data_IF_554453719240
#
_entry.id   IF_554453719240
#
_cell.length_a   1.000
_cell.length_b   1.000
_cell.length_c   1.000
_cell.angle_alpha   90.00
_cell.angle_beta   90.00
_cell.angle_gamma   90.00
#
_symmetry.space_group_name_H-M   'P 1'
#
loop_
_entity.id
_entity.type
_entity.pdbx_description
1 polymer ?
#
# COMPACT_ATOMS: atom_id res chain seq x y z
N UNK A 1 21.35 38.01 2.00
CA UNK A 1 19.72 37.35 1.47
C UNK A 1 19.92 36.36 0.86
N UNK A 2 21.29 36.02 0.00
CA UNK A 2 21.27 34.61 -1.34
C UNK A 2 21.30 33.47 0.09
N UNK A 3 22.14 33.06 0.67
CA UNK A 3 21.53 32.50 2.39
C UNK A 3 20.20 31.93 2.42
N UNK A 4 19.46 33.30 2.90
CA UNK A 4 17.91 32.68 3.11
C UNK A 4 17.20 32.53 1.95
N UNK A 5 17.80 32.90 0.95
CA UNK A 5 16.99 31.94 -0.48
C UNK A 5 17.04 30.66 -0.59
N UNK A 6 18.58 29.78 -0.16
CA UNK A 6 18.68 29.42 -0.23
C UNK A 6 17.98 27.93 0.93
N UNK A 7 18.07 28.46 2.05
CA UNK A 7 17.50 28.30 3.09
C UNK A 7 15.72 27.90 2.88
N UNK A 8 15.47 28.56 1.60
CA UNK A 8 13.71 28.80 1.48
C UNK A 8 13.37 27.74 0.47
N UNK A 9 14.68 28.00 -0.36
CA UNK A 9 14.40 26.48 -1.41
C UNK A 9 14.36 25.31 -0.66
N UNK A 10 15.25 24.92 0.30
CA UNK A 10 15.65 23.37 0.95
C UNK A 10 14.20 23.74 1.60
N UNK A 11 13.70 24.42 2.60
CA UNK A 11 12.68 24.20 3.29
C UNK A 11 11.10 24.25 2.12
N UNK A 12 10.97 24.42 1.71
CA UNK A 12 9.81 24.18 0.16
C UNK A 12 10.16 23.14 -0.82
N UNK A 13 11.49 22.45 -0.72
CA UNK A 13 11.33 21.02 -1.46
C UNK A 13 11.15 19.90 -0.33
N UNK A 14 11.70 19.97 0.98
CA UNK A 14 11.40 19.17 2.34
C UNK A 14 9.90 19.53 1.93
N UNK A 15 9.45 20.15 2.27
CA UNK A 15 7.72 20.03 2.25
C UNK A 15 6.82 19.54 1.16
N UNK A 16 7.18 19.48 -0.03
CA UNK A 16 6.86 19.61 -1.19
C UNK A 16 7.33 17.85 -1.40
N UNK A 17 8.43 17.24 -0.97
CA UNK A 17 9.00 15.94 -0.54
C UNK A 17 7.77 15.18 0.42
N UNK A 18 7.54 15.85 1.16
CA UNK A 18 7.14 15.23 2.12
C UNK A 18 5.38 14.97 1.72
N UNK A 19 5.22 16.18 1.42
CA UNK A 19 3.48 16.16 0.79
C UNK A 19 3.06 15.10 -0.13
N UNK A 20 4.19 15.10 -1.21
CA UNK A 20 4.20 14.14 -2.48
C UNK A 20 4.46 12.61 -1.87
N UNK A 21 5.08 12.41 -0.98
CA UNK A 21 5.57 11.29 -0.10
C UNK A 21 3.97 10.41 0.41
N UNK A 22 3.38 11.61 1.26
CA UNK A 22 1.84 11.38 1.85
C UNK A 22 0.64 10.58 0.74
N UNK A 23 0.80 12.18 -0.23
CA UNK A 23 -0.19 11.71 -1.43
C UNK A 23 -0.05 9.95 -1.60
N UNK A 24 1.21 9.79 -2.21
CA UNK A 24 1.17 8.50 -3.49
C UNK A 24 1.28 7.92 -2.05
N UNK A 25 1.47 7.68 -0.57
CA UNK A 25 0.92 6.21 0.47
C UNK A 25 -0.50 5.82 0.14
N UNK A 26 -1.35 7.12 0.42
CA UNK A 26 -2.69 7.27 0.47
C UNK A 26 -3.36 6.60 -0.99
N UNK A 27 -2.88 7.30 -2.23
CA UNK A 27 -3.30 6.63 -3.34
C UNK A 27 -2.65 5.25 -3.79
N UNK A 28 -1.49 5.24 -3.30
CA UNK A 28 -1.62 4.11 -4.00
C UNK A 28 -2.21 2.96 -2.55
N UNK A 29 -2.39 3.24 -1.59
CA UNK A 29 -3.62 2.25 -0.43
C UNK A 29 -4.75 2.37 -0.98
N UNK A 30 -5.33 3.19 -2.02
CA UNK A 30 -6.38 3.27 -2.44
C UNK A 30 -6.31 2.28 -3.52
N UNK A 31 -5.65 2.37 -4.41
CA UNK A 31 -5.43 1.25 -5.58
C UNK A 31 -5.50 -0.34 -5.06
N UNK A 32 -5.12 -0.38 -3.33
CA UNK A 32 -4.69 -1.63 -2.90
C UNK A 32 -6.38 -2.16 -2.71
N UNK A 33 -6.91 -1.59 -1.82
CA UNK A 33 -8.53 -1.06 -1.90
C UNK A 33 -9.09 -1.88 -2.30
N UNK A 34 -8.81 -1.48 -3.06
CA UNK A 34 -10.23 -0.96 -4.55
C UNK A 34 -9.85 -2.73 -5.27
N UNK A 35 -8.28 -3.39 -5.36
CA UNK A 35 -7.79 -4.45 -5.99
C UNK A 35 -8.15 -5.50 -4.93
N UNK A 36 -8.61 -5.19 -3.65
CA UNK A 36 -9.14 -6.45 -3.15
C UNK A 36 -10.44 -6.35 -2.98
N UNK A 37 -10.97 -5.51 -3.37
CA UNK A 37 -12.39 -5.28 -3.19
C UNK A 37 -12.69 -5.96 -4.41
N UNK A 38 -12.11 -5.85 -5.66
CA UNK A 38 -12.43 -6.59 -7.33
C UNK A 38 -12.11 -7.93 -6.71
N UNK A 39 -11.07 -8.21 -6.22
CA UNK A 39 -10.73 -10.09 -5.66
C UNK A 39 -11.91 -10.62 -5.27
N UNK A 40 -12.25 -10.06 -4.23
CA UNK A 40 -13.47 -10.23 -3.29
C UNK A 40 -14.88 -10.26 -4.30
N UNK A 41 -15.02 -9.62 -4.94
CA UNK A 41 -16.25 -9.25 -5.84
C UNK A 41 -16.41 -11.00 -7.20
N UNK A 42 -14.95 -10.91 -7.73
CA UNK A 42 -14.57 -12.23 -8.58
C UNK A 42 -14.84 -13.43 -8.12
N UNK A 43 -14.15 -13.68 -7.13
CA UNK A 43 -14.72 -14.83 -5.94
C UNK A 43 -16.14 -15.08 -5.84
N UNK A 44 -16.83 -14.17 -5.16
CA UNK A 44 -18.12 -13.79 -4.84
C UNK A 44 -18.78 -14.34 -6.22
N UNK A 45 -18.42 -14.28 -7.05
CA UNK A 45 -19.11 -13.69 -9.16
C UNK A 45 -19.02 -15.43 -9.53
N UNK A 46 -18.02 -16.15 -8.78
CA UNK A 46 -17.39 -17.46 -9.80
C UNK A 46 -16.58 -17.08 -10.71
N UNK A 47 -15.77 -15.98 -11.13
CA UNK A 47 -15.04 -15.16 -11.58
C UNK A 47 -13.45 -15.52 -11.84
N UNK A 48 -12.43 -15.87 -12.46
CA UNK A 48 -11.12 -15.70 -12.18
C UNK A 48 -10.31 -14.76 -11.88
N UNK A 49 -10.16 -14.73 -10.21
CA UNK A 49 -9.10 -13.89 -9.75
C UNK A 49 -7.39 -13.30 -10.28
N UNK A 50 -7.11 -14.52 -10.94
CA UNK A 50 -5.96 -14.35 -11.01
C UNK A 50 -5.29 -13.07 -11.64
N UNK A 51 -5.83 -12.70 -12.77
CA UNK A 51 -5.31 -11.10 -12.93
C UNK A 51 -5.12 -10.12 -12.08
N UNK A 52 -6.44 -10.27 -11.23
CA UNK A 52 -6.93 -8.82 -10.25
C UNK A 52 -5.57 -9.31 -8.55
N UNK A 53 -5.13 -10.65 -8.56
CA UNK A 53 -4.24 -10.96 -7.30
C UNK A 53 -2.81 -10.67 -8.41
N UNK A 54 -2.49 -10.77 -9.72
CA UNK A 54 -1.18 -10.30 -10.43
C UNK A 54 -0.96 -9.20 -9.91
N UNK A 55 -1.95 -8.59 -10.34
CA UNK A 55 -1.79 -6.42 -9.98
C UNK A 55 -1.77 -6.59 -8.74
N UNK A 56 -2.78 -7.19 -8.04
CA UNK A 56 -2.45 -6.73 -6.55
C UNK A 56 -0.92 -7.24 -5.92
N UNK A 57 -0.14 -7.82 -6.37
CA UNK A 57 1.02 -8.76 -6.29
C UNK A 57 2.09 -7.13 -6.71
N UNK A 58 1.95 -6.95 -7.64
CA UNK A 58 2.63 -5.90 -8.64
C UNK A 58 2.76 -4.95 -7.92
N UNK A 59 1.65 -4.31 -7.66
CA UNK A 59 1.43 -2.86 -6.78
C UNK A 59 1.86 -2.77 -5.64
N UNK A 60 1.92 -4.35 -4.84
CA UNK A 60 2.60 -4.32 -3.28
C UNK A 60 4.14 -4.21 -3.87
N UNK A 61 4.44 -4.76 -4.45
CA UNK A 61 5.66 -4.62 -4.64
C UNK A 61 6.79 -3.12 -5.21
N UNK A 62 5.68 -2.23 -6.21
CA UNK A 62 6.71 -1.85 -6.02
C UNK A 62 6.31 -0.76 -4.65
N UNK A 63 5.17 -0.90 -4.02
CA UNK A 63 4.70 0.05 -3.37
C UNK A 63 6.04 -0.64 -1.91
N UNK A 64 6.07 -1.62 -1.53
CA UNK A 64 7.33 -1.88 -0.65
C UNK A 64 8.49 -1.71 -0.58
N UNK A 65 8.82 -1.65 -2.06
CA UNK A 65 10.12 -0.74 -1.81
C UNK A 65 10.36 0.55 -1.41
N UNK A 66 9.16 1.44 -1.42
CA UNK A 66 9.20 2.70 -0.63
C UNK A 66 8.66 2.89 0.23
N UNK A 67 7.91 1.92 1.39
CA UNK A 67 7.73 1.52 1.94
C UNK A 67 8.87 1.30 3.28
N UNK A 68 9.89 0.44 2.72
CA UNK A 68 11.01 -0.08 3.35
C UNK A 68 12.10 0.93 3.61
N UNK A 69 11.74 2.30 3.42
CA UNK A 69 12.35 3.48 3.63
C UNK A 69 12.45 3.78 4.54
N UNK A 70 10.90 3.86 5.21
CA UNK A 70 9.84 4.69 5.54
C UNK A 70 9.51 3.89 7.06
N UNK A 71 9.47 3.07 6.83
CA UNK A 71 8.50 1.55 7.78
C UNK A 71 9.35 0.85 8.69
N UNK A 72 8.98 0.12 9.94
CA UNK A 72 9.53 -0.85 10.66
C UNK A 72 9.50 -2.14 9.22
N UNK A 73 11.02 -2.92 9.28
CA UNK A 73 10.99 -4.12 8.48
C UNK A 73 9.58 -5.03 8.46
N UNK A 74 9.53 -5.06 9.67
CA UNK A 74 8.33 -6.24 10.19
C UNK A 74 7.20 -6.59 9.44
N UNK A 75 6.97 -5.75 9.62
CA UNK A 75 5.48 -4.98 9.23
C UNK A 75 4.92 -5.58 7.85
N UNK A 76 5.79 -4.65 6.84
CA UNK A 76 6.26 -4.71 5.25
C UNK A 76 6.59 -6.22 4.80
N UNK A 77 7.39 -6.74 5.84
CA UNK A 77 7.38 -8.26 5.43
C UNK A 77 6.57 -9.22 5.93
N UNK A 78 6.10 -8.88 6.95
CA UNK A 78 4.10 -9.90 6.67
C UNK A 78 3.47 -9.75 6.15
N UNK A 79 3.41 -8.39 5.49
CA UNK A 79 2.36 -8.44 4.52
C UNK A 79 2.36 -8.93 3.31
N UNK A 80 4.00 -8.77 2.96
CA UNK A 80 4.44 -9.49 1.32
C UNK A 80 4.28 -11.31 1.97
N UNK A 81 4.38 -11.47 2.75
CA UNK A 81 4.51 -13.18 3.08
C UNK A 81 3.31 -13.47 3.16
N UNK A 82 1.92 -12.51 3.49
CA UNK A 82 1.28 -12.86 3.06
C UNK A 82 0.37 -12.46 1.74
N UNK A 83 0.64 -11.73 0.99
CA UNK A 83 0.53 -11.33 -0.61
C UNK A 83 1.37 -12.57 -1.78
N UNK A 84 2.25 -13.22 -1.06
CA UNK A 84 3.23 -14.34 -2.04
C UNK A 84 2.22 -15.62 -1.72
N UNK A 85 0.81 -15.56 -0.54
CA UNK A 85 0.24 -16.59 -0.82
C UNK A 85 -1.38 -16.68 -1.90
N UNK A 86 -1.24 -15.52 -1.97
CA UNK A 86 -2.10 -15.34 -2.78
C UNK A 86 -2.40 -16.26 -4.49
N UNK A 87 -1.63 -16.03 -5.40
CA UNK A 87 -1.47 -17.00 -6.22
C UNK A 87 -1.93 -18.82 -6.41
N UNK A 88 -1.61 -18.87 -4.72
CA UNK A 88 -1.45 -20.71 -4.51
C UNK A 88 -2.99 -20.80 -3.93
N UNK A 89 -3.67 -19.66 -3.41
CA UNK A 89 -4.79 -19.51 -2.74
C UNK A 89 -5.95 -19.74 -3.62
N UNK A 90 -5.76 -18.70 -4.75
CA UNK A 90 -6.81 -18.70 -5.65
C UNK A 90 -7.04 -20.16 -6.57
N UNK A 91 -6.15 -20.95 -6.16
CA UNK A 91 -6.48 -22.42 -7.24
C UNK A 91 -7.03 -23.37 -6.19
N UNK A 92 -6.96 -23.03 -4.59
CA UNK A 92 -7.10 -24.04 -4.21
C UNK A 92 -8.16 -24.06 -3.27
N UNK A 93 -8.59 -22.42 -2.67
CA UNK A 93 -10.07 -22.86 -2.05
C UNK A 93 -10.44 -20.97 -2.08
N UNK A 94 -11.11 -21.17 -2.59
CA UNK A 94 -11.96 -19.74 -2.65
C UNK A 94 -12.39 -19.18 -1.65
N UNK A 95 -12.82 -19.72 -0.03
CA UNK A 95 -12.99 -18.73 1.27
C UNK A 95 -11.76 -18.52 1.64
N UNK A 96 -10.92 -19.21 1.53
CA UNK A 96 -9.36 -18.81 2.36
C UNK A 96 -8.73 -17.80 1.79
N UNK A 97 -9.17 -17.58 0.27
CA UNK A 97 -8.58 -16.38 -0.16
C UNK A 97 -9.32 -15.26 0.59
N UNK A 98 -10.62 -15.18 0.31
CA UNK A 98 -11.34 -14.23 0.96
C UNK A 98 -10.79 -13.62 1.82
N UNK A 99 -10.99 -14.60 3.27
CA UNK A 99 -10.17 -14.29 4.51
C UNK A 99 -8.64 -13.65 4.38
N UNK A 100 -7.71 -14.10 4.01
CA UNK A 100 -6.70 -13.51 3.11
C UNK A 100 -6.59 -12.18 2.43
N UNK A 101 -7.25 -11.77 1.68
CA UNK A 101 -7.51 -10.68 1.09
C UNK A 101 -8.17 -9.62 1.86
N UNK A 102 -8.87 -10.35 2.89
CA UNK A 102 -9.51 -9.56 4.18
C UNK A 102 -8.35 -8.87 4.77
N UNK A 103 -7.78 -10.19 5.46
CA UNK A 103 -6.47 -9.41 6.37
C UNK A 103 -5.43 -8.62 5.65
N UNK A 104 -4.84 -8.73 4.56
CA UNK A 104 -4.35 -8.14 3.77
C UNK A 104 -4.81 -6.19 3.65
N UNK A 105 -6.00 -6.13 3.58
CA UNK A 105 -6.66 -5.27 2.98
C UNK A 105 -6.53 -4.29 4.36
N UNK A 106 -6.88 -4.69 5.78
CA UNK A 106 -6.70 -4.44 6.59
C UNK A 106 -5.78 -4.37 7.49
N UNK A 107 -4.45 -4.60 6.90
CA UNK A 107 -3.04 -4.91 6.97
C UNK A 107 -2.11 -3.30 6.27
N UNK A 108 -2.78 -3.19 5.39
CA UNK A 108 -2.66 -2.44 4.45
C UNK A 108 -3.40 -0.64 4.92
N UNK A 109 -4.53 -1.02 5.39
CA UNK A 109 -5.52 0.14 5.98
C UNK A 109 -4.68 0.65 7.30
N UNK A 110 -4.23 0.05 8.10
CA UNK A 110 -3.66 0.24 9.63
C UNK A 110 -2.21 1.03 9.20
N UNK A 111 -1.51 0.38 8.08
CA UNK A 111 -0.09 0.80 7.85
C UNK A 111 -0.57 2.15 7.51
N UNK A 112 -1.35 2.29 6.51
CA UNK A 112 -1.89 3.71 5.62
C UNK A 112 -2.41 5.28 7.16
N UNK A 113 -2.54 4.35 7.66
CA UNK A 113 -3.42 5.12 8.80
C UNK A 113 -2.35 5.96 9.39
N UNK A 114 -1.38 4.88 10.06
CA UNK A 114 -0.06 4.73 10.67
C UNK A 114 1.03 6.01 10.42
N UNK A 115 0.75 6.39 8.50
CA UNK A 115 1.64 7.51 7.99
C UNK A 115 0.57 8.87 8.03
N UNK A 116 -0.61 8.51 8.35
CA UNK A 116 -1.53 10.22 8.52
C UNK A 116 -1.29 11.04 9.02
N UNK A 117 -0.87 10.58 10.69
CA UNK A 117 -1.25 11.20 11.29
C UNK A 117 0.80 12.43 11.29
N UNK A 118 1.13 11.73 11.06
CA UNK A 118 2.92 12.40 11.16
C UNK A 118 2.83 13.52 10.01
N UNK A 119 2.17 13.41 8.94
CA UNK A 119 1.77 14.41 7.70
C UNK A 119 0.37 15.60 8.01
N UNK A 120 -0.39 14.80 8.78
CA UNK A 120 -1.71 15.89 9.23
C UNK A 120 -1.01 16.94 10.41
N UNK A 121 0.34 16.14 10.91
CA UNK A 121 0.74 17.81 11.76
C UNK A 121 1.65 18.68 10.70
N UNK A 122 2.18 18.56 9.78
CA UNK A 122 2.86 19.40 8.61
C UNK A 122 1.74 20.15 7.62
N UNK A 123 0.67 20.05 7.69
CA UNK A 123 -0.62 20.62 6.85
C UNK A 123 -1.21 21.69 8.05
#
# INVERSE_FOLDING_TARGET
>A
MKRLLICLTLLTTILAAGIFSAAYVRNTNARIQDLCAEIREQVISDTDPSSAITELCTCWQEHCKILSFLENFNSVTAISAEMSRLPALASADPADLIEQIDSISEQCRLLSQRHLPSLHSLL
#
